data_IF_275199828114
#
_entry.id   IF_275199828114
#
_cell.length_a   1.000
_cell.length_b   1.000
_cell.length_c   1.000
_cell.angle_alpha   90.00
_cell.angle_beta   90.00
_cell.angle_gamma   90.00
#
_symmetry.space_group_name_H-M   'P 1'
#
loop_
_entity.id
_entity.type
_entity.pdbx_description
1 polymer ?
#
# COMPACT_ATOMS: atom_id res chain seq x y z
N UNK A 1 42.89 24.86 44.09
CA UNK A 1 42.64 26.10 43.62
C UNK A 1 41.53 25.35 42.74
N UNK A 2 40.20 25.31 43.33
CA UNK A 2 39.20 26.05 43.39
C UNK A 2 38.36 25.86 41.85
N UNK A 3 37.52 25.68 41.32
CA UNK A 3 36.47 25.60 42.13
C UNK A 3 35.36 25.00 41.08
N UNK A 4 34.93 23.57 41.24
CA UNK A 4 33.48 23.45 41.87
C UNK A 4 32.18 24.40 41.54
N UNK A 5 31.52 24.23 40.41
CA UNK A 5 30.09 24.73 39.98
C UNK A 5 29.48 24.19 39.69
N UNK A 6 28.59 23.31 40.75
CA UNK A 6 27.35 22.90 40.59
C UNK A 6 26.31 23.96 40.43
N UNK A 7 25.67 23.51 38.93
CA UNK A 7 24.43 24.34 38.42
C UNK A 7 23.42 23.52 38.78
N UNK A 8 22.94 23.77 40.05
CA UNK A 8 21.45 23.07 40.79
C UNK A 8 20.19 23.75 39.43
N UNK A 9 19.85 23.65 39.00
CA UNK A 9 18.51 24.11 38.09
C UNK A 9 17.36 23.14 38.88
N UNK A 10 17.48 22.88 39.93
CA UNK A 10 16.00 22.03 40.54
C UNK A 10 14.55 23.17 40.58
N UNK A 11 14.91 23.99 40.22
CA UNK A 11 13.67 25.17 40.15
C UNK A 11 12.48 24.69 39.73
N UNK A 12 11.55 23.76 40.24
CA UNK A 12 10.08 23.84 39.60
C UNK A 12 9.50 23.95 39.12
N UNK A 13 9.46 22.73 38.01
CA UNK A 13 8.67 22.44 36.89
C UNK A 13 7.36 21.31 37.21
N UNK A 14 7.21 20.39 38.33
CA UNK A 14 6.82 19.30 38.55
C UNK A 14 5.58 18.84 39.19
N UNK A 15 4.91 20.24 39.47
CA UNK A 15 3.64 19.83 40.07
C UNK A 15 1.85 20.30 38.91
N UNK A 16 1.93 20.86 37.82
CA UNK A 16 0.82 21.45 37.35
C UNK A 16 0.45 20.99 35.97
N UNK A 17 1.03 19.61 35.75
CA UNK A 17 0.82 19.06 34.54
C UNK A 17 -0.42 18.05 34.59
N UNK A 18 -0.35 17.21 35.79
CA UNK A 18 -1.43 16.24 36.40
C UNK A 18 -2.60 16.78 35.92
N UNK A 19 -3.31 18.13 36.10
CA UNK A 19 -4.53 18.87 36.12
C UNK A 19 -4.83 19.18 34.61
N UNK A 20 -4.13 18.90 33.51
CA UNK A 20 -4.31 19.13 32.50
C UNK A 20 -5.14 18.30 31.54
N UNK A 21 -4.68 16.69 31.94
CA UNK A 21 -4.86 15.46 31.20
C UNK A 21 -6.33 14.85 31.94
N UNK A 22 -6.45 15.26 33.13
CA UNK A 22 -7.64 14.79 34.13
C UNK A 22 -9.10 14.48 32.88
N UNK A 23 -9.33 15.84 32.46
CA UNK A 23 -10.75 15.79 31.47
C UNK A 23 -10.89 15.16 29.81
N UNK A 24 -11.00 14.16 29.94
CA UNK A 24 -12.15 13.80 29.15
C UNK A 24 -11.87 14.01 27.59
N UNK A 25 -10.70 13.09 27.47
CA UNK A 25 -10.43 12.24 26.03
C UNK A 25 -11.13 11.07 26.29
N UNK A 26 -12.60 10.99 26.07
CA UNK A 26 -12.96 9.49 25.76
C UNK A 26 -12.71 9.19 24.43
N UNK A 27 -11.44 8.26 23.93
CA UNK A 27 -11.36 7.54 22.86
C UNK A 27 -12.97 7.26 22.38
N UNK A 28 -12.84 7.80 20.79
CA UNK A 28 -14.62 7.00 20.19
C UNK A 28 -13.41 6.51 19.26
N UNK A 29 -13.19 5.15 19.14
CA UNK A 29 -13.24 4.58 17.84
C UNK A 29 -13.57 4.91 16.57
N UNK A 30 -13.06 4.74 15.67
CA UNK A 30 -13.64 5.05 14.73
C UNK A 30 -14.11 4.15 13.33
N UNK A 31 -14.51 3.86 12.21
CA UNK A 31 -14.82 2.96 11.60
C UNK A 31 -13.64 2.01 10.98
N UNK A 32 -12.38 2.79 10.98
CA UNK A 32 -10.89 2.66 10.57
C UNK A 32 -10.26 1.90 11.58
N UNK A 33 -10.75 2.06 12.53
CA UNK A 33 -10.34 1.73 14.26
C UNK A 33 -10.66 0.71 14.41
N UNK A 34 -12.23 0.05 14.29
CA UNK A 34 -13.17 -0.92 14.09
C UNK A 34 -12.90 -1.89 13.09
N UNK A 35 -12.77 -1.27 11.64
CA UNK A 35 -11.67 -2.55 10.68
C UNK A 35 -10.77 -3.34 11.07
N UNK A 36 -10.02 -2.51 11.46
CA UNK A 36 -8.40 -2.89 11.53
C UNK A 36 -8.58 -3.83 13.05
N UNK A 37 -9.43 -3.79 14.13
CA UNK A 37 -9.47 -4.23 15.63
C UNK A 37 -10.01 -5.51 15.26
N UNK A 38 -10.79 -5.70 13.76
CA UNK A 38 -11.97 -6.66 13.67
C UNK A 38 -10.47 -7.92 12.79
N UNK A 39 -10.02 -6.93 12.39
CA UNK A 39 -8.62 -8.19 12.53
C UNK A 39 -8.99 -9.07 10.77
N UNK A 40 -10.18 -8.75 10.07
CA UNK A 40 -9.77 -9.73 8.64
C UNK A 40 -8.83 -9.42 7.56
N UNK A 41 -8.31 -10.33 7.82
CA UNK A 41 -6.54 -10.39 6.81
C UNK A 41 -7.49 -10.81 5.34
N UNK A 42 -6.11 -10.22 4.06
CA UNK A 42 -6.62 -11.12 2.74
C UNK A 42 -6.58 -12.54 2.68
N UNK A 43 -7.29 -13.47 2.08
CA UNK A 43 -7.30 -14.10 1.96
C UNK A 43 -6.11 -14.49 0.82
N UNK A 44 -4.79 -15.33 0.48
CA UNK A 44 -4.23 -15.39 -0.50
C UNK A 44 -4.53 -15.61 -1.47
N UNK A 45 -5.77 -16.70 -1.60
CA UNK A 45 -6.73 -17.32 -2.98
C UNK A 45 -7.72 -16.25 -2.86
N UNK A 46 -7.74 -15.51 -2.76
CA UNK A 46 -8.75 -14.15 -3.03
C UNK A 46 -8.33 -13.51 -4.49
N UNK A 47 -8.87 -13.58 -5.23
CA UNK A 47 -8.62 -12.42 -6.74
C UNK A 47 -8.20 -11.06 -6.30
N UNK A 48 -6.63 -11.06 -6.14
CA UNK A 48 -6.51 -9.64 -5.88
C UNK A 48 -7.00 -8.65 -7.12
N UNK A 49 -7.36 -8.79 -8.28
CA UNK A 49 -7.61 -8.27 -9.35
C UNK A 49 -8.77 -7.08 -9.21
N UNK A 50 -10.00 -7.59 -8.31
CA UNK A 50 -10.73 -7.07 -7.59
C UNK A 50 -10.17 -5.85 -7.27
N UNK A 51 -9.21 -5.52 -6.63
CA UNK A 51 -8.68 -4.35 -5.55
C UNK A 51 -7.38 -3.57 -6.22
N UNK A 52 -7.10 -4.19 -7.34
CA UNK A 52 -6.08 -3.57 -7.84
C UNK A 52 -6.23 -1.94 -8.23
N UNK A 53 -6.97 -1.19 -8.26
CA UNK A 53 -7.02 -0.24 -8.60
C UNK A 53 -7.12 0.75 -7.40
N UNK A 54 -7.92 0.21 -6.27
CA UNK A 54 -8.17 0.86 -4.93
C UNK A 54 -6.35 0.74 -4.39
N UNK A 55 -6.00 -0.44 -4.17
CA UNK A 55 -4.41 -0.69 -4.01
C UNK A 55 -3.41 0.36 -4.85
N UNK A 56 -3.49 0.87 -6.17
CA UNK A 56 -2.84 1.64 -6.63
C UNK A 56 -3.23 3.08 -5.96
N UNK A 57 -4.37 3.60 -5.92
CA UNK A 57 -4.59 4.29 -5.17
C UNK A 57 -4.42 5.15 -3.51
N UNK A 58 -4.41 3.62 -3.01
CA UNK A 58 -3.67 4.06 -1.85
C UNK A 58 -2.28 3.93 -1.27
N UNK A 59 -1.55 3.59 -2.35
CA UNK A 59 -0.05 3.36 -2.63
C UNK A 59 0.71 4.60 -2.82
N UNK A 60 -0.57 5.38 -3.55
CA UNK A 60 0.21 7.08 -3.34
C UNK A 60 -0.59 7.57 -3.06
N UNK A 61 -1.48 7.30 -1.87
CA UNK A 61 -1.93 8.50 -1.55
C UNK A 61 -3.11 9.39 -1.44
N UNK A 62 -3.88 8.35 -2.92
CA UNK A 62 -5.05 9.25 -3.11
C UNK A 62 -6.18 9.55 -1.82
N UNK A 63 -6.95 10.55 -2.01
CA UNK A 63 -7.63 11.44 -1.24
C UNK A 63 -9.08 12.15 -1.47
N UNK A 64 -10.12 11.70 -0.85
CA UNK A 64 -11.21 12.49 -1.36
C UNK A 64 -12.16 11.78 -2.22
N UNK A 65 -12.70 12.81 -3.53
CA UNK A 65 -13.89 11.74 -4.41
C UNK A 65 -13.52 11.09 -5.35
N UNK A 66 -11.94 10.66 -5.05
CA UNK A 66 -11.43 9.63 -6.19
C UNK A 66 -11.57 7.88 -4.89
N UNK A 67 -10.60 8.39 -3.91
CA UNK A 67 -10.66 7.29 -3.28
C UNK A 67 -11.94 6.82 -2.55
N UNK A 68 -12.78 8.06 -2.43
CA UNK A 68 -14.47 7.02 -1.95
C UNK A 68 -14.70 6.22 -3.40
N UNK A 69 -15.04 6.74 -4.17
CA UNK A 69 -15.57 6.13 -5.62
C UNK A 69 -14.90 4.92 -6.53
N UNK A 70 -13.04 4.50 -5.81
CA UNK A 70 -12.59 3.66 -6.18
C UNK A 70 -12.70 2.31 -4.87
N UNK A 71 -13.08 2.96 -3.97
CA UNK A 71 -13.87 1.96 -2.41
C UNK A 71 -15.05 1.62 -2.89
N UNK A 72 -16.12 2.33 -3.07
CA UNK A 72 -17.20 2.01 -3.43
C UNK A 72 -17.10 1.03 -4.82
N UNK A 73 -16.55 0.95 -5.99
CA UNK A 73 -16.48 0.04 -6.95
C UNK A 73 -15.83 -1.32 -6.17
N UNK A 74 -14.44 -0.98 -5.64
CA UNK A 74 -13.75 -2.32 -4.92
C UNK A 74 -15.22 -3.20 -3.73
N UNK A 75 -15.66 -2.63 -3.43
CA UNK A 75 -16.81 -3.09 -2.45
C UNK A 75 -17.83 -3.43 -2.95
N UNK A 76 -18.19 -2.91 -4.51
CA UNK A 76 -19.22 -4.09 -5.55
C UNK A 76 -18.41 -5.43 -6.08
N UNK A 77 -17.34 -5.39 -5.92
CA UNK A 77 -16.64 -6.77 -6.29
C UNK A 77 -16.24 -7.76 -5.79
N UNK A 78 -16.30 -7.06 -4.35
CA UNK A 78 -15.77 -8.41 -3.51
C UNK A 78 -16.62 -8.43 -2.02
N UNK A 79 -17.37 -7.78 -2.20
CA UNK A 79 -18.76 -8.38 -1.24
C UNK A 79 -19.33 -9.62 -1.69
N UNK A 80 -19.22 -10.31 -0.68
CA UNK A 80 -20.32 -11.30 -0.92
C UNK A 80 -21.04 -11.95 0.60
N UNK A 81 -21.55 -13.19 0.75
CA UNK A 81 -22.05 -13.65 2.11
C UNK A 81 -20.87 -14.04 3.11
N UNK A 82 -19.49 -13.99 2.33
CA UNK A 82 -18.75 -14.42 3.33
C UNK A 82 -18.29 -13.37 4.16
N UNK A 83 -17.77 -12.36 3.03
CA UNK A 83 -17.05 -11.12 3.59
C UNK A 83 -18.27 -10.54 4.67
N UNK A 84 -19.45 -10.21 4.17
CA UNK A 84 -20.53 -10.21 5.09
C UNK A 84 -20.28 -10.73 6.36
N UNK A 85 -20.73 -11.95 6.59
CA UNK A 85 -20.46 -12.49 7.44
C UNK A 85 -19.27 -12.55 8.83
N UNK A 86 -17.96 -12.36 8.05
CA UNK A 86 -16.76 -12.46 9.00
C UNK A 86 -17.23 -11.08 9.48
N UNK A 87 -17.08 -9.78 8.52
CA UNK A 87 -17.49 -8.42 9.26
C UNK A 87 -18.64 -8.24 10.43
N UNK A 88 -19.47 -9.09 10.10
CA UNK A 88 -20.81 -8.80 11.27
C UNK A 88 -20.23 -10.00 12.68
N UNK A 89 -19.63 -10.65 12.57
CA UNK A 89 -19.20 -11.57 13.39
C UNK A 89 -18.22 -11.20 14.20
N UNK A 90 -17.20 -10.40 13.65
CA UNK A 90 -16.22 -9.41 14.36
C UNK A 90 -16.86 -7.93 14.98
N UNK A 91 -18.09 -7.74 14.27
CA UNK A 91 -18.31 -6.53 14.97
C UNK A 91 -18.87 -6.98 16.25
N UNK A 92 -19.97 -8.12 15.95
CA UNK A 92 -20.42 -9.02 17.41
C UNK A 92 -19.33 -9.09 18.50
N UNK A 93 -18.53 -9.86 17.85
CA UNK A 93 -17.49 -10.14 19.06
C UNK A 93 -16.65 -9.16 19.87
N UNK A 94 -16.15 -7.59 19.19
CA UNK A 94 -15.92 -6.71 19.99
C UNK A 94 -16.96 -5.88 20.65
N UNK A 95 -17.93 -5.93 19.90
CA UNK A 95 -19.38 -5.86 21.07
C UNK A 95 -19.33 -6.15 22.56
N UNK A 96 -18.80 -7.36 22.29
CA UNK A 96 -19.00 -8.34 23.32
C UNK A 96 -18.24 -8.28 24.46
N UNK A 97 -16.72 -8.65 24.25
CA UNK A 97 -15.38 -8.88 24.37
C UNK A 97 -14.84 -7.97 24.90
N UNK A 98 -14.86 -6.45 24.90
CA UNK A 98 -14.11 -5.11 24.69
C UNK A 98 -14.89 -3.71 25.26
N UNK A 99 -14.96 -3.73 26.89
CA UNK A 99 -15.54 -2.99 27.72
C UNK A 99 -15.45 -1.40 26.68
N UNK A 100 -13.98 -0.79 26.11
CA UNK A 100 -13.40 0.05 26.07
C UNK A 100 -14.49 0.39 24.26
N UNK A 101 -14.06 -0.91 23.32
CA UNK A 101 -14.67 -0.61 21.75
C UNK A 101 -16.15 -1.02 21.64
N UNK A 102 -16.87 -1.48 22.81
CA UNK A 102 -17.88 -2.41 22.96
C UNK A 102 -19.39 -1.45 22.46
N UNK A 103 -19.56 0.15 22.86
CA UNK A 103 -20.70 0.94 22.52
C UNK A 103 -20.18 1.21 21.08
N UNK A 104 -18.97 1.45 20.20
CA UNK A 104 -18.86 1.68 19.02
C UNK A 104 -18.89 0.74 18.29
N UNK A 105 -19.03 -0.65 18.39
CA UNK A 105 -18.82 -1.34 17.44
C UNK A 105 -20.82 -1.94 17.66
N UNK A 106 -21.13 -1.69 18.49
CA UNK A 106 -22.71 -1.58 18.89
C UNK A 106 -23.28 -0.89 17.96
N UNK A 107 -22.72 -0.03 17.84
CA UNK A 107 -23.49 1.21 16.87
C UNK A 107 -23.16 1.11 15.74
N UNK A 108 -21.68 0.84 14.94
CA UNK A 108 -21.32 0.28 13.73
C UNK A 108 -22.43 -1.30 12.98
N UNK A 109 -22.45 -1.90 14.29
CA UNK A 109 -23.41 -3.20 13.98
C UNK A 109 -24.71 -2.82 13.45
N UNK A 110 -25.37 -1.65 14.07
CA UNK A 110 -27.05 -1.14 13.82
C UNK A 110 -26.66 -0.65 12.42
N UNK A 111 -25.24 -0.11 12.50
CA UNK A 111 -25.75 0.74 10.56
C UNK A 111 -25.45 -0.34 9.98
N UNK A 112 -24.73 -1.24 9.92
CA UNK A 112 -24.11 -2.35 9.07
C UNK A 112 -25.48 -3.15 8.51
N UNK A 113 -26.48 -3.67 9.50
CA UNK A 113 -27.30 -4.01 9.62
C UNK A 113 -28.63 -3.38 9.00
N UNK A 114 -28.34 -2.44 8.05
CA UNK A 114 -29.47 -1.44 7.62
C UNK A 114 -28.90 -1.51 6.33
N UNK A 115 -27.65 -1.74 5.87
CA UNK A 115 -27.30 -1.67 4.54
C UNK A 115 -25.73 -2.43 4.57
N UNK A 116 -25.39 -3.58 4.93
CA UNK A 116 -24.07 -3.92 4.86
C UNK A 116 -22.85 -3.65 4.30
N UNK A 117 -23.09 -3.59 2.76
CA UNK A 117 -22.22 -3.09 1.47
C UNK A 117 -22.06 -1.62 2.17
N UNK A 118 -23.07 -0.99 2.26
CA UNK A 118 -23.04 0.80 2.33
C UNK A 118 -22.59 1.39 3.65
N UNK A 119 -22.21 0.59 4.68
CA UNK A 119 -22.22 0.72 5.89
C UNK A 119 -20.17 1.34 6.16
N UNK A 120 -20.03 2.41 6.90
CA UNK A 120 -18.46 2.99 6.54
C UNK A 120 -17.78 1.77 7.06
N UNK A 121 -18.02 1.11 8.56
CA UNK A 121 -16.58 -0.26 8.60
C UNK A 121 -16.74 -1.13 7.38
N UNK A 122 -17.55 -1.50 6.74
CA UNK A 122 -17.51 -2.26 5.70
C UNK A 122 -16.48 -1.73 4.95
N UNK A 123 -16.98 -0.40 4.51
CA UNK A 123 -15.70 0.50 3.44
C UNK A 123 -14.22 0.40 3.76
N UNK A 124 -14.45 0.59 5.65
CA UNK A 124 -13.09 0.61 5.69
C UNK A 124 -12.41 -0.68 5.84
N UNK A 125 -12.90 -2.08 6.39
CA UNK A 125 -11.92 -3.09 5.79
C UNK A 125 -12.02 -3.16 4.85
N UNK A 126 -12.86 -3.15 3.35
CA UNK A 126 -12.50 -3.09 2.54
C UNK A 126 -10.52 -2.14 1.99
N UNK A 127 -10.70 -1.22 2.62
CA UNK A 127 -9.60 0.04 2.02
C UNK A 127 -8.17 -1.29 2.78
N UNK A 128 -8.83 -1.87 4.10
CA UNK A 128 -7.45 -2.39 4.99
C UNK A 128 -7.17 -3.51 4.45
N UNK A 129 -7.73 -4.86 3.74
CA UNK A 129 -8.00 -5.68 2.91
C UNK A 129 -6.46 -4.82 1.97
N UNK A 130 -7.11 -3.90 0.98
CA UNK A 130 -6.32 -3.22 0.02
C UNK A 130 -4.97 -2.91 0.40
N UNK A 131 -5.20 -2.30 1.35
CA UNK A 131 -3.46 -1.86 1.91
C UNK A 131 -2.71 -2.81 2.23
N UNK A 132 -3.00 -3.68 3.03
CA UNK A 132 -2.60 -5.26 3.16
C UNK A 132 -1.98 -6.11 2.15
N UNK A 133 -3.16 -6.26 1.00
CA UNK A 133 -3.11 -6.76 -0.32
C UNK A 133 -1.50 -5.79 -1.16
N UNK A 134 -1.37 -4.51 -1.13
CA UNK A 134 -0.83 -3.19 -1.46
C UNK A 134 0.61 -3.57 -0.98
N UNK A 135 0.85 -3.59 0.43
CA UNK A 135 2.19 -3.72 1.30
C UNK A 135 2.79 -5.43 1.21
N UNK A 136 1.95 -5.92 0.85
CA UNK A 136 2.67 -7.60 1.03
C UNK A 136 3.58 -7.92 -0.56
N UNK A 137 3.59 -6.87 -1.07
CA UNK A 137 4.32 -7.00 -2.59
C UNK A 137 5.26 -5.66 -2.78
N UNK A 138 5.53 -4.92 -1.41
CA UNK A 138 6.44 -3.81 -1.08
C UNK A 138 7.77 -4.50 -0.63
N UNK A 139 9.21 -4.36 -1.88
CA UNK A 139 10.60 -4.46 -0.38
C UNK A 139 10.19 -3.51 0.95
N UNK A 140 11.24 -4.11 1.99
CA UNK A 140 10.60 -3.83 2.96
C UNK A 140 11.67 -2.08 3.06
N UNK A 141 11.21 -1.36 3.80
CA UNK A 141 11.29 0.57 3.15
C UNK A 141 11.34 0.90 2.08
N UNK A 142 10.73 0.72 0.90
CA UNK A 142 9.98 0.65 -0.03
C UNK A 142 8.44 2.17 0.51
N UNK A 143 9.73 3.35 0.07
CA UNK A 143 7.95 4.79 0.59
C UNK A 143 8.37 5.22 -0.88
N UNK A 144 6.94 5.83 -1.57
CA UNK A 144 7.07 6.60 -2.76
C UNK A 144 7.07 7.83 -2.33
N UNK A 145 6.65 8.54 -1.30
CA UNK A 145 7.03 10.00 -0.69
C UNK A 145 8.76 9.74 -0.34
N UNK A 146 8.64 9.00 0.06
CA UNK A 146 10.66 9.01 -0.03
C UNK A 146 11.43 9.28 -1.18
N UNK A 147 10.42 8.80 -2.29
CA UNK A 147 11.02 9.13 -4.04
C UNK A 147 10.77 10.07 -4.44
N UNK A 148 8.87 10.64 -3.98
CA UNK A 148 8.76 11.90 -4.43
C UNK A 148 9.24 12.95 -4.18
N UNK A 149 9.77 13.42 -2.55
CA UNK A 149 10.57 14.08 -2.18
C UNK A 149 12.10 14.08 -2.80
N UNK A 150 12.54 13.12 -2.84
CA UNK A 150 14.64 12.82 -3.42
C UNK A 150 14.21 12.90 -4.78
N UNK A 151 13.10 13.33 -5.84
CA UNK A 151 12.98 13.85 -6.77
C UNK A 151 13.04 15.65 -7.09
N UNK A 152 12.27 16.10 -6.02
CA UNK A 152 12.03 17.46 -5.92
C UNK A 152 13.31 18.13 -5.72
N UNK A 153 14.42 17.26 -5.53
CA UNK A 153 15.82 17.66 -5.06
C UNK A 153 16.74 17.99 -6.28
N UNK A 154 16.23 16.67 -7.05
CA UNK A 154 17.21 16.21 -8.25
C UNK A 154 17.16 17.13 -9.37
N UNK A 155 17.88 17.12 -10.29
CA UNK A 155 17.91 17.72 -11.72
C UNK A 155 16.96 16.55 -12.89
N UNK A 156 16.42 17.17 -14.10
CA UNK A 156 15.29 16.22 -14.71
C UNK A 156 15.80 15.08 -15.43
N UNK A 157 17.26 14.67 -15.20
CA UNK A 157 17.80 13.95 -16.19
C UNK A 157 18.10 12.86 -14.70
N UNK A 158 17.94 13.16 -13.95
CA UNK A 158 18.17 11.99 -12.71
C UNK A 158 16.91 11.65 -12.38
N UNK A 159 15.84 12.37 -12.47
CA UNK A 159 15.04 12.14 -11.74
C UNK A 159 14.25 10.89 -12.68
N UNK A 160 14.37 10.67 -13.73
CA UNK A 160 13.92 9.25 -14.91
C UNK A 160 14.47 8.46 -13.92
N UNK A 161 15.64 8.21 -13.57
CA UNK A 161 16.56 7.16 -12.83
C UNK A 161 15.90 6.82 -11.68
N UNK A 162 15.59 7.96 -11.11
CA UNK A 162 14.69 7.54 -9.66
C UNK A 162 13.83 6.80 -9.85
N UNK A 163 12.58 8.18 -10.52
CA UNK A 163 11.50 7.48 -10.66
C UNK A 163 11.17 6.16 -11.02
N UNK A 164 12.26 5.56 -12.18
CA UNK A 164 12.22 3.82 -12.54
C UNK A 164 12.23 3.09 -11.32
N UNK A 165 12.42 3.07 -10.27
CA UNK A 165 12.64 2.17 -9.27
C UNK A 165 11.29 2.00 -8.49
N UNK A 166 10.54 2.96 -8.66
CA UNK A 166 9.02 2.70 -8.58
C UNK A 166 8.04 1.90 -9.43
N UNK A 167 8.88 1.38 -10.65
CA UNK A 167 8.82 0.33 -11.25
C UNK A 167 8.23 -1.29 -11.05
N UNK A 168 9.32 -1.33 -9.75
CA UNK A 168 8.63 -2.62 -8.96
C UNK A 168 7.37 -2.94 -8.36
N UNK A 169 6.78 -1.77 -8.12
CA UNK A 169 5.34 -1.72 -7.59
C UNK A 169 4.45 -2.68 -8.89
N UNK A 170 5.12 -2.40 -10.10
CA UNK A 170 3.87 -3.12 -11.04
C UNK A 170 4.99 -4.52 -11.29
N UNK A 171 5.23 -5.40 -10.19
CA UNK A 171 5.81 -6.46 -10.67
C UNK A 171 4.62 -7.85 -10.71
N UNK A 172 3.33 -7.44 -10.27
CA UNK A 172 1.73 -8.36 -9.82
C UNK A 172 1.23 -8.39 -11.61
N UNK A 173 1.45 -6.90 -11.79
CA UNK A 173 1.18 -6.78 -13.73
C UNK A 173 1.93 -7.22 -14.72
N UNK A 174 3.04 -7.68 -14.20
CA UNK A 174 4.10 -8.84 -15.02
C UNK A 174 3.12 -10.30 -15.59
N UNK A 175 2.58 -10.43 -14.35
CA UNK A 175 1.89 -12.08 -14.06
C UNK A 175 3.20 -13.07 -14.54
N UNK A 176 4.17 -12.86 -14.19
CA UNK A 176 5.34 -13.79 -14.42
C UNK A 176 4.81 -15.15 -13.64
N UNK A 177 4.48 -16.28 -13.73
CA UNK A 177 4.27 -17.37 -13.05
C UNK A 177 5.58 -18.25 -12.37
N UNK A 178 5.60 -18.48 -11.08
CA UNK A 178 6.87 -18.98 -10.55
C UNK A 178 7.82 -19.85 -10.89
N UNK A 179 6.74 -20.94 -11.63
CA UNK A 179 7.88 -21.97 -12.82
C UNK A 179 8.60 -21.07 -13.52
N UNK A 180 8.15 -19.95 -14.52
CA UNK A 180 8.24 -19.62 -15.35
C UNK A 180 9.84 -18.45 -14.87
N UNK A 181 9.90 -17.65 -13.80
CA UNK A 181 11.16 -17.25 -12.78
C UNK A 181 12.07 -18.03 -12.94
N UNK A 182 11.79 -19.65 -12.12
CA UNK A 182 12.45 -20.62 -12.18
C UNK A 182 13.32 -20.82 -13.60
N UNK A 183 12.82 -21.12 -14.29
CA UNK A 183 12.92 -21.64 -15.76
C UNK A 183 13.71 -20.62 -16.65
N UNK A 184 13.95 -19.57 -16.17
CA UNK A 184 14.91 -18.51 -16.80
C UNK A 184 15.88 -18.60 -16.09
N UNK A 185 15.42 -18.62 -14.58
CA UNK A 185 16.98 -18.55 -13.69
C UNK A 185 17.83 -20.05 -14.19
N UNK A 186 17.18 -21.00 -13.85
CA UNK A 186 17.92 -22.27 -14.90
C UNK A 186 19.04 -22.02 -16.11
N UNK A 187 18.74 -20.75 -16.74
CA UNK A 187 19.17 -20.89 -18.35
C UNK A 187 19.88 -19.39 -18.05
N UNK A 188 20.34 -19.38 -17.04
CA UNK A 188 21.30 -17.81 -17.10
C UNK A 188 22.39 -17.76 -18.05
N UNK A 189 23.13 -18.73 -18.26
CA UNK A 189 24.15 -19.14 -19.17
C UNK A 189 23.93 -18.94 -20.53
N UNK A 190 22.82 -18.54 -21.08
CA UNK A 190 22.76 -18.35 -22.73
C UNK A 190 22.04 -16.85 -23.04
N UNK A 191 20.67 -15.93 -22.02
CA UNK A 191 19.80 -15.06 -22.34
C UNK A 191 20.11 -14.40 -21.07
N UNK A 192 20.27 -13.54 -20.84
CA UNK A 192 19.59 -12.49 -18.93
C UNK A 192 18.17 -12.84 -19.21
N UNK A 193 17.61 -13.79 -17.97
CA UNK A 193 16.76 -13.73 -16.89
C UNK A 193 15.22 -12.40 -17.47
N UNK A 194 15.60 -11.21 -17.75
CA UNK A 194 15.05 -10.45 -17.90
C UNK A 194 14.56 -9.81 -18.96
N UNK A 195 15.50 -10.07 -20.10
CA UNK A 195 15.04 -10.39 -21.35
C UNK A 195 14.69 -11.55 -22.38
N UNK A 196 14.42 -12.91 -21.23
CA UNK A 196 13.61 -14.41 -21.49
C UNK A 196 12.24 -14.17 -20.76
N UNK A 197 12.43 -13.15 -19.98
CA UNK A 197 10.53 -12.71 -19.42
C UNK A 197 9.42 -11.99 -19.73
N UNK A 198 10.68 -11.00 -20.72
CA UNK A 198 10.27 -9.76 -21.49
C UNK A 198 9.13 -10.26 -22.78
N UNK A 199 7.76 -10.38 -22.51
CA UNK A 199 6.90 -10.30 -23.52
C UNK A 199 6.35 -8.75 -23.79
N UNK A 200 5.63 -8.34 -24.73
CA UNK A 200 5.37 -7.50 -25.05
C UNK A 200 4.11 -7.17 -24.18
N UNK A 201 3.15 -8.06 -24.27
CA UNK A 201 2.50 -7.71 -23.24
C UNK A 201 2.45 -7.63 -22.15
N UNK A 202 3.27 -8.17 -21.27
CA UNK A 202 4.01 -8.45 -19.71
C UNK A 202 4.49 -6.86 -19.47
N UNK A 203 5.25 -6.07 -20.32
CA UNK A 203 6.07 -4.51 -20.67
C UNK A 203 4.95 -3.71 -20.61
N UNK A 204 3.92 -3.96 -21.35
CA UNK A 204 2.51 -3.30 -21.47
C UNK A 204 1.77 -2.83 -19.97
N UNK A 205 2.02 -4.17 -19.67
CA UNK A 205 0.86 -4.31 -18.45
C UNK A 205 1.68 -3.63 -17.37
N UNK A 206 2.74 -3.59 -17.42
CA UNK A 206 3.37 -2.74 -16.19
C UNK A 206 3.99 -1.19 -16.43
N UNK A 207 3.62 -1.10 -17.22
CA UNK A 207 3.60 0.48 -17.79
C UNK A 207 1.79 1.04 -17.96
N UNK A 208 0.92 0.55 -17.71
CA UNK A 208 -0.36 0.36 -17.88
C UNK A 208 -0.38 1.00 -16.74
N UNK A 209 0.15 0.42 -15.33
CA UNK A 209 0.12 0.36 -13.92
C UNK A 209 0.79 1.96 -13.39
N UNK A 210 1.88 1.46 -14.37
CA UNK A 210 2.29 3.17 -14.01
C UNK A 210 2.02 4.49 -14.08
N UNK A 211 1.12 4.33 -15.39
CA UNK A 211 0.24 5.43 -16.24
C UNK A 211 -0.91 5.68 -15.12
N UNK A 212 -1.02 4.36 -14.38
CA UNK A 212 -2.52 4.52 -13.49
C UNK A 212 -1.82 5.27 -12.14
N UNK A 213 -1.21 4.87 -11.59
CA UNK A 213 -0.20 5.46 -10.09
C UNK A 213 -0.09 6.74 -10.73
N UNK A 214 0.65 7.39 -11.92
CA UNK A 214 0.74 8.31 -12.16
C UNK A 214 -0.54 9.22 -12.40
N UNK A 215 -1.76 8.55 -12.37
CA UNK A 215 -2.89 9.37 -12.59
C UNK A 215 -3.16 9.49 -10.96
N UNK A 216 -3.55 8.56 -10.12
CA UNK A 216 -4.00 8.35 -9.07
C UNK A 216 -2.84 9.59 -7.84
N UNK A 217 -1.42 9.61 -8.29
CA UNK A 217 -0.54 10.12 -7.32
C UNK A 217 -0.93 11.99 -7.85
N UNK A 218 -1.62 12.31 -8.63
CA UNK A 218 -0.78 13.54 -9.77
C UNK A 218 -0.84 14.52 -7.93
N UNK A 219 -1.89 14.36 -7.77
CA UNK A 219 -2.29 15.55 -6.23
C UNK A 219 -1.19 15.37 -5.51
N UNK A 220 -0.69 14.23 -4.82
CA UNK A 220 -0.13 13.59 -3.56
C UNK A 220 0.81 13.41 -3.89
N UNK A 221 1.81 13.32 -5.17
CA UNK A 221 3.25 12.69 -4.99
C UNK A 221 3.38 13.35 -6.48
N UNK A 222 3.37 14.93 -6.76
CA UNK A 222 3.26 15.44 -7.79
C UNK A 222 4.75 15.68 -9.00
N UNK A 223 5.89 15.79 -8.48
CA UNK A 223 7.04 15.25 -8.97
C UNK A 223 7.06 13.75 -9.60
N UNK A 224 6.57 12.66 -8.48
CA UNK A 224 6.66 11.00 -9.00
C UNK A 224 5.75 10.84 -10.10
N UNK A 225 4.93 11.57 -10.13
CA UNK A 225 3.33 11.23 -11.09
C UNK A 225 3.87 12.16 -12.28
N UNK A 226 4.59 12.89 -12.51
CA UNK A 226 4.94 13.56 -13.49
C UNK A 226 6.30 12.51 -14.46
N UNK A 227 6.69 12.05 -13.74
CA UNK A 227 8.57 10.63 -14.60
C UNK A 227 7.30 9.59 -14.21
N UNK A 228 6.47 9.50 -13.67
CA UNK A 228 5.88 7.83 -13.66
C UNK A 228 5.32 8.17 -14.89
N UNK A 229 4.18 9.15 -15.51
CA UNK A 229 3.35 9.57 -16.58
C UNK A 229 4.39 9.23 -17.59
N UNK A 230 5.82 9.58 -17.57
CA UNK A 230 6.93 10.14 -18.76
C UNK A 230 6.93 8.27 -19.02
N UNK A 231 7.25 7.83 -18.29
CA UNK A 231 7.81 6.40 -18.31
C UNK A 231 6.37 5.55 -18.49
N UNK A 232 5.12 5.64 -18.58
CA UNK A 232 4.40 5.36 -19.07
C UNK A 232 4.24 5.26 -20.46
N UNK A 233 4.58 6.67 -20.87
CA UNK A 233 4.20 7.19 -22.06
C UNK A 233 5.32 6.47 -23.19
N UNK A 234 6.71 6.18 -22.73
CA UNK A 234 7.21 5.63 -23.46
C UNK A 234 7.11 4.80 -24.49
N UNK A 235 7.57 4.54 -25.75
CA UNK A 235 7.33 3.52 -26.66
C UNK A 235 8.50 2.08 -25.95
N UNK A 236 7.24 0.78 -26.55
CA UNK A 236 8.53 -0.23 -25.87
C UNK A 236 9.64 -0.12 -26.40
N UNK A 237 10.50 -0.53 -26.11
CA UNK A 237 12.00 -0.74 -26.72
C UNK A 237 11.67 -2.38 -27.23
N UNK A 238 12.55 -2.09 -28.71
CA UNK A 238 12.12 -3.01 -29.75
C UNK A 238 12.72 -4.42 -29.13
N UNK A 239 13.84 -4.31 -28.73
CA UNK A 239 14.69 -5.28 -28.10
C UNK A 239 14.17 -5.13 -26.48
N UNK A 240 14.19 -6.43 -25.55
CA UNK A 240 14.13 -6.18 -24.60
C UNK A 240 14.88 -6.03 -23.54
N UNK A 241 16.16 -6.23 -23.58
CA UNK A 241 17.78 -5.55 -23.13
C UNK A 241 17.75 -3.99 -22.93
N UNK A 242 16.87 -3.67 -23.74
CA UNK A 242 16.89 -2.14 -23.79
C UNK A 242 15.68 -1.41 -22.89
N UNK A 243 14.81 -2.19 -22.16
CA UNK A 243 13.65 -1.69 -21.74
C UNK A 243 14.10 -2.13 -20.09
N UNK A 244 14.84 -0.99 -19.67
CA UNK A 244 15.25 -0.75 -17.86
C UNK A 244 13.77 -0.64 -17.04
N UNK A 245 12.58 -0.11 -17.51
CA UNK A 245 12.03 -0.36 -16.46
C UNK A 245 10.98 -1.32 -16.31
N UNK A 246 11.73 -3.10 -17.36
CA UNK A 246 11.25 -3.81 -17.16
C UNK A 246 11.96 -4.70 -16.40
N UNK A 247 13.63 -4.07 -16.54
CA UNK A 247 14.83 -4.81 -15.55
C UNK A 247 14.72 -4.40 -14.28
N UNK A 248 14.40 -3.05 -13.85
CA UNK A 248 13.72 -2.85 -12.71
C UNK A 248 12.75 -4.12 -12.01
N UNK A 249 11.61 -4.61 -12.56
CA UNK A 249 10.80 -5.32 -12.46
C UNK A 249 11.18 -6.50 -12.31
N UNK A 250 11.85 -7.00 -13.31
CA UNK A 250 12.63 -8.10 -13.08
C UNK A 250 13.69 -8.46 -12.08
N UNK A 251 14.56 -7.20 -11.51
CA UNK A 251 15.37 -7.85 -10.29
C UNK A 251 14.66 -8.01 -9.24
N UNK A 252 13.48 -7.33 -9.00
CA UNK A 252 12.68 -8.01 -7.71
C UNK A 252 11.82 -9.05 -8.12
N UNK A 253 11.41 -9.48 -9.32
CA UNK A 253 10.95 -11.01 -9.24
C UNK A 253 11.98 -11.99 -8.91
N UNK A 254 13.22 -11.88 -9.50
CA UNK A 254 14.04 -12.72 -9.74
C UNK A 254 14.48 -12.79 -8.00
N UNK A 255 15.05 -11.91 -7.40
CA UNK A 255 15.58 -11.50 -6.16
C UNK A 255 14.27 -12.84 -5.15
N UNK A 256 13.02 -12.65 -5.41
CA UNK A 256 12.11 -13.11 -4.21
C UNK A 256 12.26 -14.79 -4.17
N UNK A 257 12.99 -15.45 -5.94
CA UNK A 257 12.65 -16.47 -6.23
C UNK A 257 14.24 -17.35 -5.81
N UNK A 258 15.09 -15.96 -5.75
CA UNK A 258 16.42 -16.76 -5.44
C UNK A 258 16.97 -16.54 -4.12
N UNK A 259 16.27 -16.17 -3.42
CA UNK A 259 16.23 -16.09 -2.36
C UNK A 259 15.27 -16.22 -1.08
N UNK A 260 14.39 -17.79 -1.27
CA UNK A 260 13.08 -17.62 -0.25
C UNK A 260 13.52 -17.18 1.26
N UNK A 261 14.99 -17.74 1.38
CA UNK A 261 15.23 -17.60 2.97
C UNK A 261 14.93 -16.00 3.41
N UNK A 262 14.95 -14.99 2.76
CA UNK A 262 15.43 -13.84 3.09
C UNK A 262 13.95 -12.92 3.10
N UNK A 263 13.26 -13.48 2.54
CA UNK A 263 11.41 -13.09 2.17
C UNK A 263 10.31 -13.76 2.83
#
# INVERSE_FOLDING_TARGET
MATDALLDNSDGFDDDLDDYFDDEYVFEPSAWDIAFRIGIGADPDTDPHALDELIDAMLVHAEGPLLERLTDAAVGRVWDDELEGLVRAGLVKLSQQDDEWGPAAAAALVEFDRAPAAAEVSREVVISLAMELGQADHPVFFCLCCIDETLSQHDPAERRALARRAAILARRNAAVPPAEIQAALAAVGATPPAVRLATDERRTAVRARLGRLAEFGRDSLPPLAAELRALADEPLPVRPEDDDVWEEVCTLLLAKVARPELN
#
